data_IF_817268067938
#
_entry.id   IF_817268067938
#
_cell.length_a   1.000
_cell.length_b   1.000
_cell.length_c   1.000
_cell.angle_alpha   90.00
_cell.angle_beta   90.00
_cell.angle_gamma   90.00
#
_symmetry.space_group_name_H-M   'P 1'
#
loop_
_entity.id
_entity.type
_entity.pdbx_description
1 polymer ?
#
# COMPACT_ATOMS: atom_id res chain seq x y z
N UNK A 1 -13.41 26.68 -5.69
CA UNK A 1 -12.93 25.79 -4.91
C UNK A 1 -12.85 25.29 -4.00
N UNK A 2 -14.59 25.36 -3.31
CA UNK A 2 -15.06 24.41 -2.64
C UNK A 2 -15.29 22.95 -3.57
N UNK A 3 -15.42 23.04 -4.81
CA UNK A 3 -15.68 21.60 -5.06
C UNK A 3 -14.21 20.85 -5.13
N UNK A 4 -13.48 21.22 -5.56
CA UNK A 4 -12.05 20.73 -5.37
C UNK A 4 -11.56 20.41 -4.13
N UNK A 5 -11.98 21.05 -3.16
CA UNK A 5 -12.03 21.20 -1.70
C UNK A 5 -13.01 19.54 -0.92
N UNK A 6 -14.49 19.79 -1.73
CA UNK A 6 -15.31 18.46 -1.51
C UNK A 6 -14.61 17.18 -1.86
N UNK A 7 -13.94 17.34 -3.06
CA UNK A 7 -13.41 16.34 -3.76
C UNK A 7 -12.31 15.69 -3.43
N UNK A 8 -11.61 16.29 -2.33
CA UNK A 8 -10.34 16.20 -1.28
C UNK A 8 -10.73 15.47 -0.17
N UNK A 9 -11.83 16.16 0.29
CA UNK A 9 -12.53 15.25 1.54
C UNK A 9 -13.13 13.89 1.22
N UNK A 10 -13.51 14.00 0.05
CA UNK A 10 -13.95 12.52 -0.08
C UNK A 10 -13.04 11.01 -0.45
N UNK A 11 -12.24 11.69 -0.94
CA UNK A 11 -10.90 10.81 -1.37
C UNK A 11 -9.89 10.44 -0.01
N UNK A 12 -10.31 11.74 0.95
CA UNK A 12 -9.45 11.34 2.48
C UNK A 12 -10.50 10.62 3.27
N UNK A 13 -11.98 10.74 3.25
CA UNK A 13 -12.65 10.10 4.07
C UNK A 13 -12.55 8.38 3.05
N UNK A 14 -12.18 8.26 2.03
CA UNK A 14 -12.54 6.61 1.27
C UNK A 14 -11.21 5.88 1.99
N UNK A 15 -9.83 6.83 1.56
CA UNK A 15 -8.63 6.46 2.39
C UNK A 15 -8.71 6.06 3.89
N UNK A 16 -9.27 6.14 4.92
CA UNK A 16 -9.83 6.62 6.08
C UNK A 16 -10.37 5.05 5.85
N UNK A 17 -11.24 5.16 5.32
CA UNK A 17 -12.40 4.15 5.20
C UNK A 17 -11.50 2.61 4.91
N UNK A 18 -10.98 2.60 3.44
CA UNK A 18 -10.45 1.73 3.48
C UNK A 18 -9.38 1.26 4.38
N UNK A 19 -8.10 2.29 4.62
CA UNK A 19 -7.02 1.69 5.96
C UNK A 19 -7.68 1.21 6.72
N UNK A 20 -9.63 1.71 7.21
CA UNK A 20 -9.43 1.12 9.00
C UNK A 20 -9.40 -0.44 8.46
N UNK A 21 -10.33 -1.32 7.19
CA UNK A 21 -11.30 -2.08 6.97
C UNK A 21 -9.47 -3.04 6.86
N UNK A 22 -8.46 -2.82 6.08
CA UNK A 22 -7.53 -3.39 5.60
C UNK A 22 -6.28 -3.58 6.65
N UNK A 23 -6.17 -2.68 7.77
CA UNK A 23 -5.57 -3.08 8.92
C UNK A 23 -6.20 -4.28 9.68
N UNK A 24 -7.36 -5.33 9.31
CA UNK A 24 -7.99 -6.50 9.48
C UNK A 24 -7.28 -8.20 8.86
N UNK A 25 -6.76 -7.39 7.95
CA UNK A 25 -5.87 -8.20 6.94
C UNK A 25 -4.33 -8.62 7.65
N UNK A 26 -4.40 -7.59 8.55
CA UNK A 26 -2.78 -7.74 8.52
C UNK A 26 -2.78 -8.54 10.02
N UNK A 27 -4.04 -8.27 10.84
CA UNK A 27 -4.82 -9.75 11.78
C UNK A 27 -4.87 -10.74 11.00
N UNK A 28 -5.49 -10.95 10.25
CA UNK A 28 -5.65 -12.00 9.79
C UNK A 28 -3.99 -12.90 9.07
N UNK A 29 -3.19 -12.34 8.73
CA UNK A 29 -2.10 -12.47 8.17
C UNK A 29 -1.21 -12.90 8.62
N UNK A 30 -1.30 -12.34 10.33
CA UNK A 30 -0.71 -13.15 11.51
C UNK A 30 -1.14 -14.14 12.24
N UNK A 31 -2.24 -14.57 12.16
CA UNK A 31 -3.15 -15.78 12.74
C UNK A 31 -2.81 -16.51 12.19
N UNK A 32 -2.73 -16.54 10.60
CA UNK A 32 -2.23 -17.80 9.73
C UNK A 32 -1.26 -18.03 9.92
N UNK A 33 -0.13 -16.93 10.00
CA UNK A 33 1.55 -17.40 10.21
C UNK A 33 1.85 -18.21 11.42
N UNK A 34 1.20 -17.55 12.36
CA UNK A 34 1.36 -18.26 13.58
C UNK A 34 0.80 -19.65 13.91
N UNK A 35 -0.67 -19.72 13.31
CA UNK A 35 -1.21 -21.22 12.53
C UNK A 35 -0.19 -21.95 11.87
N UNK A 36 0.24 -21.67 11.25
CA UNK A 36 1.26 -22.22 9.72
C UNK A 36 2.20 -23.10 10.69
N UNK A 37 2.94 -21.82 11.55
CA UNK A 37 4.46 -22.35 12.11
C UNK A 37 4.28 -23.16 13.40
N UNK A 38 2.94 -23.23 14.34
CA UNK A 38 2.46 -24.05 15.02
C UNK A 38 2.26 -25.23 14.20
N UNK A 39 2.06 -25.28 13.24
CA UNK A 39 1.20 -26.80 12.62
C UNK A 39 3.18 -27.52 12.14
N UNK A 40 3.90 -26.33 11.98
CA UNK A 40 5.27 -27.01 11.29
C UNK A 40 6.15 -27.35 12.12
N UNK A 41 5.96 -26.83 13.50
CA UNK A 41 6.78 -27.30 14.94
C UNK A 41 6.20 -28.29 15.24
N UNK A 42 4.96 -28.62 15.74
CA UNK A 42 4.16 -29.76 16.19
C UNK A 42 4.11 -31.29 15.54
N UNK A 43 3.61 -30.63 14.02
CA UNK A 43 2.90 -31.98 12.96
C UNK A 43 4.39 -31.86 12.33
N UNK A 44 5.39 -31.21 12.01
CA UNK A 44 6.56 -31.24 10.90
C UNK A 44 6.07 -31.42 9.74
N UNK A 45 4.72 -30.57 9.66
CA UNK A 45 4.27 -30.69 8.18
C UNK A 45 3.65 -28.75 7.80
N UNK A 46 4.04 -28.15 7.20
CA UNK A 46 3.74 -26.68 6.48
C UNK A 46 2.97 -26.96 5.32
N UNK A 47 2.11 -26.19 5.09
CA UNK A 47 1.35 -25.45 3.91
C UNK A 47 1.63 -25.02 2.98
N UNK A 48 2.29 -24.99 1.43
CA UNK A 48 2.43 -24.10 0.62
C UNK A 48 1.68 -23.35 0.55
N UNK A 49 0.16 -23.45 0.15
CA UNK A 49 -0.74 -22.61 0.05
C UNK A 49 -1.36 -21.36 1.14
N UNK A 50 -0.98 -22.05 2.80
CA UNK A 50 -0.91 -20.93 3.61
C UNK A 50 0.55 -20.05 3.67
N UNK A 51 1.34 -20.32 2.79
CA UNK A 51 2.28 -19.02 2.94
C UNK A 51 2.35 -18.55 2.14
N UNK A 52 1.72 -19.03 0.16
CA UNK A 52 0.98 -18.18 -0.79
C UNK A 52 0.13 -17.22 0.14
N UNK A 53 -0.85 -17.53 0.92
CA UNK A 53 -1.58 -17.00 1.34
C UNK A 53 -1.34 -15.69 2.40
N UNK A 54 -0.67 -15.53 2.67
CA UNK A 54 0.26 -14.69 3.59
C UNK A 54 0.70 -13.44 2.65
N UNK A 55 1.35 -13.97 1.47
CA UNK A 55 2.33 -13.61 0.17
C UNK A 55 1.30 -12.33 0.01
N UNK A 56 0.17 -12.99 0.18
CA UNK A 56 -1.00 -12.17 -1.14
C UNK A 56 -2.04 -11.62 -0.46
N UNK A 57 -2.01 -11.62 1.20
CA UNK A 57 -2.79 -10.52 2.05
C UNK A 57 -1.47 -9.50 2.34
N UNK A 58 -0.29 -9.65 2.82
CA UNK A 58 0.71 -8.47 3.07
C UNK A 58 0.45 -7.69 1.81
N UNK A 59 0.47 -8.35 0.47
CA UNK A 59 0.40 -7.53 -0.66
C UNK A 59 -0.50 -6.41 -0.50
N UNK A 60 -1.57 -6.83 -0.13
CA UNK A 60 -3.20 -6.60 -0.59
C UNK A 60 -3.13 -5.45 0.74
N UNK A 61 -2.57 -5.47 1.63
CA UNK A 61 -2.24 -4.88 2.85
C UNK A 61 -1.48 -3.62 2.35
N UNK A 62 -0.28 -3.72 1.54
CA UNK A 62 0.77 -2.74 1.53
C UNK A 62 0.19 -1.74 0.25
N UNK A 63 -0.76 -2.70 -0.45
CA UNK A 63 -0.91 -1.56 -2.02
C UNK A 63 -2.15 -1.01 -1.22
N UNK A 64 -3.16 -1.42 -0.75
CA UNK A 64 -4.50 -0.80 -0.31
C UNK A 64 -4.30 -0.03 0.75
N UNK A 65 -3.20 0.05 1.72
CA UNK A 65 -3.04 0.87 2.41
C UNK A 65 -1.85 2.20 1.97
N UNK A 66 -1.56 2.13 1.05
CA UNK A 66 -0.48 2.94 0.45
C UNK A 66 -1.22 4.54 0.44
N UNK A 67 -2.18 4.69 0.38
CA UNK A 67 -3.37 5.80 0.71
C UNK A 67 -3.37 6.25 1.57
N UNK A 68 -3.80 5.27 2.48
CA UNK A 68 -3.60 5.62 4.17
C UNK A 68 -2.68 6.57 4.52
N UNK A 69 -1.60 5.37 4.29
CA UNK A 69 -0.46 6.13 4.84
C UNK A 69 0.27 7.55 4.42
N UNK A 70 0.10 7.94 2.84
CA UNK A 70 0.33 9.06 2.03
C UNK A 70 -0.48 10.25 2.74
N UNK A 71 -1.53 9.51 3.11
CA UNK A 71 -2.47 10.92 3.79
C UNK A 71 -2.04 10.77 5.32
N UNK A 72 -2.08 10.34 6.00
CA UNK A 72 -1.02 10.36 7.15
C UNK A 72 0.11 11.01 7.27
N UNK A 73 0.71 10.88 6.14
CA UNK A 73 2.29 11.68 6.15
C UNK A 73 3.58 10.70 6.82
N UNK A 74 3.36 9.29 6.52
CA UNK A 74 4.07 8.42 7.43
C UNK A 74 4.61 7.24 6.24
N UNK A 75 4.55 7.97 5.33
CA UNK A 75 6.25 7.70 4.14
C UNK A 75 7.05 8.05 4.80
N UNK A 76 8.30 7.30 4.99
CA UNK A 76 9.84 7.97 4.60
C UNK A 76 9.95 8.66 3.73
N UNK A 77 10.08 10.09 4.42
CA UNK A 77 10.49 11.24 3.55
C UNK A 77 11.87 11.32 3.68
N UNK A 78 12.51 12.27 2.87
CA UNK A 78 13.60 12.66 3.35
C UNK A 78 14.08 13.65 4.34
N UNK A 79 13.27 13.48 5.86
CA UNK A 79 12.76 14.89 5.91
C UNK A 79 13.68 15.94 6.50
N UNK A 80 15.07 15.36 6.91
CA UNK A 80 16.69 16.19 7.16
C UNK A 80 16.41 17.21 6.02
N UNK A 81 16.49 17.13 4.92
CA UNK A 81 16.36 17.81 3.52
C UNK A 81 15.26 18.52 3.44
N UNK A 82 14.18 18.06 3.45
CA UNK A 82 12.81 19.26 3.27
C UNK A 82 12.11 20.07 3.91
N UNK A 83 12.48 19.49 6.04
CA UNK A 83 12.21 19.92 6.31
C UNK A 83 12.94 21.85 6.95
N UNK A 84 14.35 21.94 5.80
CA UNK A 84 14.80 22.96 6.16
C UNK A 84 14.09 23.94 4.38
N UNK A 85 13.47 24.01 4.25
CA UNK A 85 11.89 24.55 3.16
C UNK A 85 11.21 24.62 3.86
N UNK A 86 10.37 25.89 3.25
CA UNK A 86 9.11 26.66 3.66
C UNK A 86 7.79 25.62 3.19
N UNK A 87 6.95 25.45 3.83
CA UNK A 87 5.82 24.29 3.78
C UNK A 87 5.19 24.68 2.01
N UNK A 88 5.47 25.56 1.33
CA UNK A 88 5.01 25.80 0.01
C UNK A 88 5.93 25.09 -0.67
N UNK A 89 7.24 24.94 -0.53
CA UNK A 89 8.03 24.13 -1.19
C UNK A 89 8.41 23.27 -1.03
N UNK A 90 8.02 22.40 0.31
CA UNK A 90 7.77 21.20 0.60
C UNK A 90 6.46 20.16 -0.40
N UNK A 91 5.32 21.31 -0.34
CA UNK A 91 4.31 20.67 -1.42
C UNK A 91 4.48 20.24 -2.63
N UNK A 92 5.16 21.57 -3.22
CA UNK A 92 5.85 21.57 -4.96
C UNK A 92 6.96 20.58 -5.10
N UNK A 93 7.88 19.42 -4.45
CA UNK A 93 8.74 19.13 -4.31
C UNK A 93 8.20 17.70 -4.14
N UNK A 94 7.28 17.58 -3.26
CA UNK A 94 6.05 16.00 -3.32
C UNK A 94 5.04 16.08 -4.53
N UNK A 95 4.57 16.94 -5.02
CA UNK A 95 3.94 17.04 -6.42
C UNK A 95 4.95 16.99 -7.70
N UNK A 96 6.01 17.11 -7.67
CA UNK A 96 7.21 16.71 -8.35
C UNK A 96 7.81 15.38 -8.66
N UNK A 97 7.87 15.08 -7.23
CA UNK A 97 8.57 13.48 -6.71
C UNK A 97 7.20 12.70 -7.52
N UNK A 98 6.51 12.92 -7.00
CA UNK A 98 4.87 11.66 -7.57
C UNK A 98 4.86 11.77 -9.12
N UNK A 99 4.78 13.09 -9.43
CA UNK A 99 4.45 13.44 -10.78
C UNK A 99 5.50 12.48 -11.97
N UNK A 100 6.89 13.10 -11.67
CA UNK A 100 8.18 12.56 -12.41
C UNK A 100 8.43 11.14 -11.87
N UNK A 101 8.43 10.53 -10.93
CA UNK A 101 9.33 9.28 -10.61
C UNK A 101 7.85 8.77 -10.65
N UNK A 102 6.45 8.68 -9.14
CA UNK A 102 5.79 7.56 -8.77
C UNK A 102 5.42 6.99 -9.75
N UNK A 103 4.86 8.62 -10.46
CA UNK A 103 3.04 7.99 -11.48
C UNK A 103 3.96 7.16 -12.86
N UNK A 104 5.23 7.55 -13.42
CA UNK A 104 5.68 7.02 -14.60
C UNK A 104 6.34 5.31 -13.93
N UNK A 105 7.19 5.21 -13.01
CA UNK A 105 6.77 4.03 -12.47
C UNK A 105 6.00 3.55 -11.96
N UNK A 106 4.24 3.40 -11.93
CA UNK A 106 3.48 2.94 -11.54
C UNK A 106 3.14 2.36 -12.83
N UNK A 107 2.51 3.81 -13.44
CA UNK A 107 2.68 3.43 -15.27
C UNK A 107 3.09 2.02 -15.69
N UNK A 108 4.23 2.41 -15.93
CA UNK A 108 5.11 1.43 -16.28
C UNK A 108 5.05 -0.51 -15.62
N UNK A 109 5.09 -0.47 -14.55
CA UNK A 109 4.54 -1.80 -13.83
C UNK A 109 3.37 -1.95 -14.33
N UNK A 110 2.22 -1.52 -14.52
CA UNK A 110 0.61 -1.65 -15.14
C UNK A 110 1.04 -2.25 -16.19
N UNK A 111 1.71 -1.46 -16.82
CA UNK A 111 2.04 -1.95 -18.46
C UNK A 111 2.44 -3.22 -19.16
N UNK A 112 3.91 -3.21 -17.93
CA UNK A 112 4.06 -4.93 -18.07
C UNK A 112 3.70 -5.60 -17.40
N UNK A 113 2.95 -5.37 -16.47
CA UNK A 113 2.51 -6.52 -15.82
C UNK A 113 0.70 -6.99 -16.28
N UNK A 114 0.40 -5.92 -16.99
CA UNK A 114 -1.22 -6.28 -17.62
C UNK A 114 -1.64 -7.67 -18.43
N UNK A 115 -0.73 -7.60 -19.28
CA UNK A 115 -0.53 -8.88 -20.40
C UNK A 115 -0.31 -10.15 -19.41
N UNK A 116 0.56 -10.44 -18.20
CA UNK A 116 0.68 -11.89 -17.40
C UNK A 116 -0.23 -11.84 -16.56
N UNK A 117 -1.23 -10.49 -16.04
CA UNK A 117 -2.73 -10.56 -15.49
C UNK A 117 -3.16 -11.56 -16.45
N UNK A 118 -3.75 -11.16 -17.60
CA UNK A 118 -4.69 -11.27 -18.36
C UNK A 118 -4.04 -12.59 -19.22
N UNK A 119 -3.15 -13.27 -19.21
CA UNK A 119 -2.59 -14.51 -19.63
C UNK A 119 -2.61 -15.51 -18.62
N UNK A 120 -2.62 -14.80 -17.35
CA UNK A 120 -3.21 -15.96 -15.90
C UNK A 120 -4.53 -16.65 -15.76
N UNK A 121 -5.09 -15.74 -16.90
CA UNK A 121 -6.79 -16.05 -16.06
C UNK A 121 -7.57 -15.96 -17.89
N UNK A 122 -7.17 -16.22 -18.90
CA UNK A 122 -7.72 -15.93 -19.98
C UNK A 122 -6.48 -17.64 -20.71
#
# INVERSE_FOLDING_TARGET
MSSLLQLSRAIDRLNEWVGRWVAWLVLAAVLISAGNAIVRKVFNNSSNALLEIQWYLFAAVFLLAAGYTLLRQEHVKIDVVLGRFSRRTQVKVEIFGILAFLLPFVIAVVVLVWPLVVRAYV
#
